data_IF_432096022108
#
_entry.id   IF_432096022108
#
_cell.length_a   1.000
_cell.length_b   1.000
_cell.length_c   1.000
_cell.angle_alpha   90.00
_cell.angle_beta   90.00
_cell.angle_gamma   90.00
#
_symmetry.space_group_name_H-M   'P 1'
#
loop_
_entity.id
_entity.type
_entity.pdbx_description
1 polymer ?
#
# COMPACT_ATOMS: atom_id res chain seq x y z
N UNK A 1 -36.03 3.23 3.08
CA UNK A 1 -36.62 3.43 4.70
C UNK A 1 -35.78 3.93 6.06
N UNK A 2 -35.43 4.98 6.55
CA UNK A 2 -34.41 4.94 7.76
C UNK A 2 -34.81 3.99 8.78
N UNK A 3 -33.54 3.86 9.09
CA UNK A 3 -33.32 3.29 10.77
C UNK A 3 -33.10 4.63 11.98
N UNK A 4 -33.92 4.43 13.06
CA UNK A 4 -34.40 4.78 13.62
C UNK A 4 -33.35 4.29 15.15
N UNK A 5 -32.16 4.91 16.05
CA UNK A 5 -32.56 4.30 17.12
C UNK A 5 -33.44 4.48 18.29
N UNK A 6 -33.84 3.81 18.96
CA UNK A 6 -35.15 4.10 19.82
C UNK A 6 -34.45 3.80 21.12
N UNK A 7 -34.26 4.39 22.33
CA UNK A 7 -33.87 4.58 23.49
C UNK A 7 -34.88 4.43 24.29
N UNK A 8 -34.65 3.09 25.21
CA UNK A 8 -35.59 2.89 26.08
C UNK A 8 -34.74 3.00 27.79
N UNK A 9 -35.58 3.32 28.62
CA UNK A 9 -35.17 3.49 30.06
C UNK A 9 -35.44 1.98 30.73
N UNK A 10 -34.66 1.09 31.63
CA UNK A 10 -34.69 -0.25 32.53
C UNK A 10 -36.19 -0.69 32.16
N UNK A 11 -37.12 0.02 32.52
CA UNK A 11 -38.74 -0.56 32.57
C UNK A 11 -39.33 -0.42 31.17
N UNK A 12 -37.94 -1.01 29.96
CA UNK A 12 -38.74 -0.92 28.74
C UNK A 12 -39.47 0.16 28.31
N UNK A 13 -39.41 1.41 28.89
CA UNK A 13 -40.34 3.04 28.15
C UNK A 13 -39.41 3.71 27.20
N UNK A 14 -40.10 3.83 26.45
CA UNK A 14 -39.40 4.71 25.15
C UNK A 14 -39.08 5.81 25.91
N UNK A 15 -37.84 6.91 25.78
CA UNK A 15 -37.53 7.61 26.20
C UNK A 15 -36.82 8.48 25.35
N UNK A 16 -36.65 8.22 23.81
CA UNK A 16 -36.08 8.94 22.64
C UNK A 16 -36.08 8.58 21.84
N UNK A 17 -36.31 9.19 20.33
CA UNK A 17 -35.92 8.53 19.12
C UNK A 17 -34.94 9.08 18.22
N UNK A 18 -34.07 8.55 17.92
CA UNK A 18 -32.93 9.50 16.91
C UNK A 18 -33.02 8.72 15.74
N UNK A 19 -33.26 10.04 14.64
CA UNK A 19 -32.65 9.73 13.33
C UNK A 19 -31.56 9.40 13.17
N UNK A 20 -31.25 7.97 12.40
CA UNK A 20 -29.69 7.83 11.59
C UNK A 20 -29.54 8.06 10.37
N UNK A 21 -28.85 9.47 10.57
CA UNK A 21 -28.11 9.90 9.03
C UNK A 21 -27.25 8.82 8.72
N UNK A 22 -27.94 8.27 7.87
CA UNK A 22 -27.14 7.08 6.92
C UNK A 22 -26.61 7.82 6.00
N UNK A 23 -25.43 8.30 5.39
CA UNK A 23 -24.75 8.33 3.84
C UNK A 23 -23.56 7.88 3.59
N UNK A 24 -23.42 7.25 3.40
CA UNK A 24 -22.24 7.37 2.86
C UNK A 24 -21.30 8.05 2.35
N UNK A 25 -20.39 8.46 3.37
CA UNK A 25 -19.56 9.88 3.23
C UNK A 25 -19.94 11.10 3.97
N UNK A 26 -20.77 10.94 4.80
CA UNK A 26 -21.11 12.11 5.99
C UNK A 26 -20.36 11.85 7.08
N UNK A 27 -18.96 12.44 6.46
CA UNK A 27 -18.28 12.90 7.60
C UNK A 27 -18.73 14.16 8.57
N UNK A 28 -18.55 13.40 10.01
CA UNK A 28 -19.05 14.84 10.97
C UNK A 28 -18.21 15.92 10.85
N UNK A 29 -17.90 17.29 10.13
CA UNK A 29 -17.00 18.12 10.01
C UNK A 29 -16.40 18.81 11.90
N UNK A 30 -15.89 17.44 12.30
CA UNK A 30 -15.27 18.01 13.50
C UNK A 30 -13.63 18.95 13.35
N UNK A 31 -14.02 20.38 13.79
CA UNK A 31 -12.73 21.27 13.88
C UNK A 31 -11.31 20.94 13.23
N UNK A 32 -10.90 19.56 13.88
CA UNK A 32 -9.59 18.76 14.56
C UNK A 32 -9.52 18.51 12.76
N UNK A 33 -10.65 17.77 11.98
CA UNK A 33 -10.32 17.21 10.45
C UNK A 33 -9.95 18.25 9.45
N UNK A 34 -10.13 19.99 10.08
CA UNK A 34 -9.77 20.70 8.73
C UNK A 34 -8.30 20.77 8.81
N UNK A 35 -7.60 20.82 9.96
CA UNK A 35 -6.28 20.71 9.93
C UNK A 35 -4.98 19.57 9.17
N UNK A 36 -5.75 18.47 9.64
CA UNK A 36 -5.11 17.36 9.50
C UNK A 36 -5.49 17.35 8.02
N UNK A 37 -6.89 17.50 7.49
CA UNK A 37 -6.91 17.28 5.59
C UNK A 37 -6.07 18.41 5.03
N UNK A 38 -5.88 19.46 5.52
CA UNK A 38 -4.66 20.51 4.85
C UNK A 38 -3.42 19.96 4.85
N UNK A 39 -2.90 19.15 5.68
CA UNK A 39 -1.57 18.49 5.58
C UNK A 39 -1.39 17.50 5.29
N UNK A 40 -2.93 16.36 5.04
CA UNK A 40 -2.77 15.36 4.10
C UNK A 40 -2.90 15.49 2.97
N UNK A 41 -3.25 16.43 2.20
CA UNK A 41 -3.47 16.77 0.61
C UNK A 41 -2.61 17.51 0.46
N UNK A 42 -1.73 18.25 0.98
CA UNK A 42 -0.10 18.70 0.55
C UNK A 42 0.92 17.31 0.38
N UNK A 43 0.48 16.79 1.25
CA UNK A 43 0.96 15.32 1.85
C UNK A 43 1.17 14.38 0.18
N UNK A 44 -0.24 14.22 0.09
CA UNK A 44 -0.70 13.82 -1.49
C UNK A 44 -0.29 14.35 -2.59
N UNK A 45 -0.70 15.78 -2.27
CA UNK A 45 0.25 16.68 -3.84
C UNK A 45 1.40 16.10 -3.84
N UNK A 46 2.40 16.85 -3.12
CA UNK A 46 4.39 15.77 -3.07
C UNK A 46 4.14 14.78 -3.17
N UNK A 47 3.39 13.62 -3.01
CA UNK A 47 4.01 12.18 -2.94
C UNK A 47 3.71 11.95 -5.03
N UNK A 48 1.93 12.99 -5.62
CA UNK A 48 1.48 13.11 -6.98
C UNK A 48 3.01 13.71 -7.86
N UNK A 49 4.04 14.73 -7.27
CA UNK A 49 4.72 15.53 -7.95
C UNK A 49 6.40 14.55 -7.75
N UNK A 50 6.21 13.95 -7.09
CA UNK A 50 7.57 13.14 -6.72
C UNK A 50 7.50 11.79 -7.86
N UNK A 51 6.18 11.53 -8.03
CA UNK A 51 6.21 10.15 -8.96
C UNK A 51 6.22 10.69 -10.46
N UNK A 52 5.61 11.54 -10.66
CA UNK A 52 6.01 12.28 -11.90
C UNK A 52 7.65 13.35 -12.66
N UNK A 53 8.16 13.70 -11.42
CA UNK A 53 9.53 13.68 -11.13
C UNK A 53 10.15 12.73 -11.71
N UNK A 54 10.08 11.32 -10.61
CA UNK A 54 10.66 9.89 -11.01
C UNK A 54 10.79 9.61 -12.51
N UNK A 55 9.43 9.82 -12.95
CA UNK A 55 9.29 9.18 -14.20
C UNK A 55 9.66 10.00 -15.46
N UNK A 56 9.94 11.53 -15.38
CA UNK A 56 10.79 12.39 -15.84
C UNK A 56 12.50 12.45 -16.11
N UNK A 57 12.54 12.17 -14.82
CA UNK A 57 14.38 11.39 -14.70
C UNK A 57 14.67 10.21 -15.71
N UNK A 58 13.54 8.93 -15.40
CA UNK A 58 13.69 8.03 -16.06
C UNK A 58 13.49 8.35 -17.67
N UNK A 59 12.54 8.71 -18.48
CA UNK A 59 12.04 8.99 -19.40
C UNK A 59 12.49 10.20 -20.05
N UNK A 60 13.09 10.73 -20.21
CA UNK A 60 13.24 12.66 -20.32
C UNK A 60 12.43 12.88 -21.58
N UNK A 61 12.56 12.24 -22.84
CA UNK A 61 12.47 12.00 -24.30
C UNK A 61 10.96 11.81 -24.63
N UNK A 62 10.10 11.19 -23.69
CA UNK A 62 9.00 9.84 -23.59
C UNK A 62 7.52 10.70 -22.62
N UNK A 63 9.02 11.51 -21.66
CA UNK A 63 8.44 11.76 -19.89
C UNK A 63 6.89 12.36 -20.05
N UNK A 64 6.74 13.96 -20.78
CA UNK A 64 6.15 14.47 -20.69
C UNK A 64 4.76 14.64 -21.20
N UNK A 65 4.77 13.54 -22.84
CA UNK A 65 3.49 12.87 -23.63
C UNK A 65 2.74 12.26 -22.61
N UNK A 66 3.55 11.12 -22.26
CA UNK A 66 3.14 9.86 -21.41
C UNK A 66 2.53 10.71 -20.15
N UNK A 67 2.84 11.45 -19.49
CA UNK A 67 2.23 12.19 -18.02
C UNK A 67 1.12 12.57 -18.89
N UNK A 68 0.58 13.52 -19.98
CA UNK A 68 -0.53 14.32 -20.95
C UNK A 68 -1.16 12.88 -20.79
N UNK A 69 -0.84 11.85 -21.48
CA UNK A 69 -1.71 10.83 -21.69
C UNK A 69 -2.42 9.96 -20.34
N UNK A 70 -1.33 10.15 -19.15
CA UNK A 70 -1.74 9.80 -18.23
C UNK A 70 -2.99 10.11 -17.47
N UNK A 71 -2.87 11.46 -17.29
CA UNK A 71 -3.36 12.51 -16.76
C UNK A 71 -4.89 12.61 -17.35
N UNK A 72 -5.01 12.78 -18.70
CA UNK A 72 -6.24 12.22 -19.68
C UNK A 72 -6.90 10.82 -19.89
N UNK A 73 -6.30 9.70 -19.61
CA UNK A 73 -6.84 8.42 -19.00
C UNK A 73 -7.39 7.70 -18.03
N UNK A 74 -6.13 8.77 -16.71
CA UNK A 74 -6.43 7.73 -15.82
C UNK A 74 -6.74 8.90 -14.52
N UNK A 75 -6.53 9.85 -15.00
CA UNK A 75 -6.74 10.94 -13.71
C UNK A 75 -6.66 10.96 -12.30
N UNK A 76 -6.73 10.87 -11.90
CA UNK A 76 -6.38 10.38 -9.99
C UNK A 76 -5.62 9.55 -10.13
N UNK A 77 -5.58 8.70 -10.97
CA UNK A 77 -4.53 7.14 -11.10
C UNK A 77 -3.65 7.50 -11.47
N UNK A 78 -2.99 8.49 -12.86
CA UNK A 78 -2.17 8.49 -12.97
C UNK A 78 -0.81 8.09 -12.48
N UNK A 79 -0.34 8.77 -11.15
CA UNK A 79 0.79 8.77 -10.64
C UNK A 79 0.94 7.39 -9.47
N UNK A 80 -0.27 6.76 -9.90
CA UNK A 80 -0.01 5.07 -9.24
C UNK A 80 0.55 4.52 -10.73
N UNK A 81 -0.32 4.39 -11.74
CA UNK A 81 0.29 4.33 -13.03
C UNK A 81 1.73 4.56 -13.53
N UNK A 82 2.26 6.03 -13.14
CA UNK A 82 3.71 5.96 -13.50
C UNK A 82 4.83 5.68 -12.76
N UNK A 83 4.24 5.66 -11.65
CA UNK A 83 5.14 4.51 -10.41
C UNK A 83 5.48 3.03 -10.72
N UNK A 84 4.76 2.53 -11.02
CA UNK A 84 4.63 1.06 -11.52
C UNK A 84 5.12 1.18 -12.73
N UNK A 85 4.80 1.85 -13.69
CA UNK A 85 6.37 2.08 -15.00
C UNK A 85 7.38 2.35 -14.62
N UNK A 86 7.90 2.86 -13.85
CA UNK A 86 9.03 3.37 -13.09
C UNK A 86 9.32 1.87 -12.43
N UNK A 87 8.88 1.14 -11.27
CA UNK A 87 9.58 -0.04 -11.08
C UNK A 87 9.19 -0.76 -12.16
N UNK A 88 9.08 -0.98 -13.32
CA UNK A 88 9.37 -2.13 -14.37
C UNK A 88 11.17 -2.42 -14.07
N UNK A 89 11.82 -0.77 -14.50
CA UNK A 89 12.93 -0.82 -14.49
C UNK A 89 14.05 -1.86 -13.31
N UNK A 90 13.48 -1.93 -12.17
CA UNK A 90 14.11 -2.86 -11.69
C UNK A 90 14.10 -4.66 -11.88
N UNK A 91 13.32 -4.85 -13.13
CA UNK A 91 13.23 -5.96 -13.69
C UNK A 91 13.38 -5.88 -14.92
N UNK A 92 13.05 -5.05 -15.98
CA UNK A 92 13.31 -5.10 -17.12
C UNK A 92 14.60 -4.09 -17.16
N UNK A 93 15.13 -4.55 -19.21
CA UNK A 93 16.11 -3.45 -19.42
C UNK A 93 15.31 -2.04 -19.70
N UNK A 94 16.05 -1.15 -19.27
CA UNK A 94 15.61 0.37 -19.81
C UNK A 94 15.14 0.28 -21.07
N UNK A 95 16.28 0.18 -22.31
CA UNK A 95 15.52 -0.02 -23.62
C UNK A 95 14.09 -0.53 -23.96
N UNK A 96 13.88 -1.87 -23.45
CA UNK A 96 12.68 -2.67 -23.48
C UNK A 96 11.34 -1.83 -22.87
N UNK A 97 11.79 -1.08 -21.77
CA UNK A 97 10.91 -0.54 -20.76
C UNK A 97 10.03 0.83 -21.79
N UNK A 98 11.57 1.50 -22.29
CA UNK A 98 11.52 2.42 -22.99
C UNK A 98 10.72 2.84 -24.61
N UNK A 99 10.63 1.00 -24.96
CA UNK A 99 9.95 1.10 -26.31
C UNK A 99 8.68 0.32 -26.33
N UNK A 100 8.19 -0.09 -25.22
CA UNK A 100 6.90 -0.20 -24.45
C UNK A 100 6.07 1.26 -24.10
N UNK A 101 6.84 1.86 -23.93
CA UNK A 101 6.39 3.25 -23.32
C UNK A 101 5.85 4.02 -24.45
N UNK A 102 6.71 3.85 -25.53
CA UNK A 102 7.12 4.76 -27.15
C UNK A 102 5.31 3.68 -27.55
N UNK A 103 5.32 2.39 -27.63
CA UNK A 103 4.22 1.77 -28.40
C UNK A 103 2.90 2.28 -27.54
N UNK A 104 3.52 2.27 -26.23
CA UNK A 104 1.85 2.47 -25.43
C UNK A 104 1.20 4.03 -26.00
N UNK A 105 1.86 5.23 -25.69
CA UNK A 105 1.75 6.45 -26.72
C UNK A 105 1.03 5.89 -27.99
N UNK A 106 1.53 5.36 -28.92
CA UNK A 106 0.93 5.35 -30.09
C UNK A 106 -0.60 4.75 -30.29
N UNK A 107 -0.74 3.63 -29.15
CA UNK A 107 -1.90 2.71 -29.05
C UNK A 107 -2.66 3.93 -27.91
N UNK A 108 -2.07 4.85 -27.99
CA UNK A 108 -3.27 5.78 -26.46
C UNK A 108 -3.73 4.80 -25.09
N UNK A 109 -2.60 4.10 -24.64
CA UNK A 109 -3.04 3.28 -23.52
C UNK A 109 -1.91 3.74 -22.34
N UNK A 110 -2.55 4.33 -21.18
CA UNK A 110 -1.56 4.52 -19.74
C UNK A 110 -1.62 3.70 -19.03
N UNK A 111 -2.23 2.38 -18.58
CA UNK A 111 -2.31 1.89 -17.64
C UNK A 111 -0.99 0.63 -17.62
N UNK A 112 -0.51 0.74 -16.02
CA UNK A 112 0.44 -0.14 -15.97
C UNK A 112 0.58 -1.06 -16.33
N UNK A 113 -0.36 -2.13 -16.17
CA UNK A 113 -0.97 -3.32 -16.30
C UNK A 113 -0.29 -3.54 -18.46
N UNK A 114 -1.18 -2.82 -18.93
CA UNK A 114 -0.79 -2.48 -20.28
C UNK A 114 0.23 -2.31 -20.82
N UNK A 115 1.08 -1.61 -20.38
CA UNK A 115 2.46 -1.16 -20.52
C UNK A 115 3.69 -2.20 -20.02
N UNK A 116 2.91 -2.82 -19.20
CA UNK A 116 3.82 -4.28 -18.81
C UNK A 116 3.74 -4.86 -19.78
N UNK A 117 2.65 -5.41 -20.30
CA UNK A 117 1.92 -6.10 -21.41
C UNK A 117 2.75 -6.41 -22.78
N UNK A 118 3.44 -4.85 -22.95
CA UNK A 118 4.63 -4.64 -24.11
C UNK A 118 5.82 -4.61 -24.02
N UNK A 119 5.99 -4.13 -23.00
CA UNK A 119 7.48 -5.17 -22.44
C UNK A 119 8.10 -6.06 -22.83
N UNK A 120 9.08 -6.31 -23.84
CA UNK A 120 9.68 -7.38 -24.62
C UNK A 120 9.94 -7.98 -22.83
N UNK A 121 10.47 -9.77 -24.12
CA UNK A 121 11.22 -10.45 -22.57
C UNK A 121 12.65 -10.21 -22.22
N UNK A 122 12.94 -9.29 -22.23
CA UNK A 122 14.22 -8.70 -21.96
C UNK A 122 14.40 -7.98 -20.22
N UNK A 123 14.38 -9.19 -19.83
CA UNK A 123 14.77 -9.17 -18.40
C UNK A 123 15.91 -8.60 -17.95
N UNK A 124 16.56 -7.91 -17.25
CA UNK A 124 17.72 -7.68 -16.56
C UNK A 124 18.41 -8.54 -15.87
N UNK A 125 19.31 -8.44 -16.37
CA UNK A 125 20.07 -9.96 -15.52
C UNK A 125 20.29 -9.60 -14.58
N UNK A 126 20.79 -10.03 -13.28
CA UNK A 126 20.34 -10.05 -11.98
C UNK A 126 21.72 -9.97 -11.65
N UNK A 127 22.22 -8.81 -11.16
CA UNK A 127 23.35 -8.37 -10.84
C UNK A 127 23.88 -9.38 -9.37
N UNK A 128 25.13 -10.13 -9.70
CA UNK A 128 25.99 -10.71 -8.22
C UNK A 128 25.25 -10.30 -7.03
N UNK A 129 24.29 -10.69 -6.30
CA UNK A 129 24.43 -10.46 -4.87
C UNK A 129 25.98 -10.19 -4.21
N UNK A 130 26.53 -9.64 -4.02
CA UNK A 130 27.66 -9.79 -3.07
C UNK A 130 27.49 -10.36 -1.43
N UNK A 131 27.47 -11.87 -1.54
CA UNK A 131 26.78 -12.96 -0.22
C UNK A 131 27.06 -12.24 0.91
N UNK A 132 25.89 -11.11 1.55
CA UNK A 132 26.36 -10.48 2.35
C UNK A 132 26.85 -11.81 3.45
N UNK A 133 27.84 -12.11 4.25
CA UNK A 133 27.88 -13.20 5.01
C UNK A 133 27.61 -12.54 6.32
N UNK A 134 26.56 -13.15 6.70
CA UNK A 134 26.04 -12.91 8.10
C UNK A 134 26.47 -13.70 8.95
N UNK A 135 27.30 -12.66 9.99
CA UNK A 135 27.79 -13.86 10.85
C UNK A 135 26.62 -14.78 11.75
N UNK A 136 27.10 -15.98 11.62
CA UNK A 136 26.18 -17.11 12.26
C UNK A 136 25.71 -16.83 13.43
N UNK A 137 24.35 -16.14 13.60
CA UNK A 137 23.06 -16.20 14.74
C UNK A 137 23.87 -17.11 15.49
N UNK A 138 24.79 -16.98 16.99
CA UNK A 138 24.80 -17.85 17.99
C UNK A 138 23.33 -18.25 18.51
N UNK A 139 22.79 -19.45 18.11
CA UNK A 139 21.12 -19.95 18.80
C UNK A 139 21.78 -19.84 20.09
N UNK A 140 21.84 -19.62 21.37
CA UNK A 140 22.26 -20.48 22.79
C UNK A 140 21.22 -21.53 22.61
N UNK A 141 21.41 -22.51 22.78
CA UNK A 141 20.93 -23.95 22.57
C UNK A 141 21.33 -24.19 24.36
N UNK A 142 19.89 -23.68 25.36
CA UNK A 142 20.13 -23.95 26.58
C UNK A 142 19.53 -26.06 26.33
N UNK A 143 20.29 -26.82 27.23
CA UNK A 143 19.73 -27.82 27.47
C UNK A 143 18.58 -27.73 28.09
N UNK A 144 17.53 -28.49 27.65
CA UNK A 144 16.17 -28.47 28.36
C UNK A 144 16.02 -29.48 29.40
N UNK A 145 17.07 -30.20 30.13
CA UNK A 145 17.18 -30.80 31.24
C UNK A 145 17.40 -29.61 31.86
N UNK A 146 17.08 -28.29 31.97
CA UNK A 146 17.73 -26.95 32.68
C UNK A 146 16.16 -26.76 33.24
N UNK A 147 15.07 -26.91 32.75
CA UNK A 147 13.77 -27.00 32.68
C UNK A 147 13.25 -27.88 33.93
N UNK A 148 13.77 -29.36 34.02
CA UNK A 148 13.19 -30.00 34.84
C UNK A 148 13.49 -29.45 36.14
N UNK A 149 14.62 -28.89 36.43
CA UNK A 149 14.26 -28.22 37.77
C UNK A 149 13.70 -26.90 38.29
N UNK A 150 12.94 -26.67 37.18
CA UNK A 150 11.94 -25.53 37.65
C UNK A 150 10.83 -26.34 37.76
N UNK A 151 10.24 -27.36 37.40
CA UNK A 151 9.19 -28.98 37.30
C UNK A 151 9.46 -29.13 38.82
N UNK A 152 10.29 -29.62 38.97
CA UNK A 152 10.75 -30.18 40.55
C UNK A 152 10.55 -29.69 42.01
N UNK A 153 10.40 -28.21 41.93
CA UNK A 153 9.79 -27.44 42.72
C UNK A 153 8.44 -26.98 42.87
N UNK A 154 7.62 -27.95 42.16
CA UNK A 154 6.24 -27.78 42.22
C UNK A 154 5.52 -28.92 43.15
N UNK A 155 4.85 -28.49 43.83
CA UNK A 155 4.28 -28.94 45.25
C UNK A 155 3.02 -29.72 44.73
N UNK A 156 3.22 -31.38 44.80
CA UNK A 156 2.22 -32.31 44.89
C UNK A 156 1.72 -33.14 43.38
N UNK A 157 1.33 -34.26 43.77
CA UNK A 157 0.26 -35.15 42.49
C UNK A 157 -1.40 -35.37 43.03
N UNK A 158 -1.84 -35.19 41.90
CA UNK A 158 -3.56 -35.50 41.68
C UNK A 158 -4.02 -36.45 43.03
N UNK A 159 -5.25 -35.81 42.78
CA UNK A 159 -6.49 -36.95 42.90
C UNK A 159 -7.42 -36.48 42.18
N UNK A 160 -7.97 -37.45 41.09
CA UNK A 160 -9.51 -37.34 40.55
C UNK A 160 -10.69 -37.93 41.45
N UNK A 161 -11.78 -37.16 41.37
CA UNK A 161 -12.89 -37.56 42.29
C UNK A 161 -13.51 -38.29 41.21
#
# INVERSE_FOLDING_TARGET
>A
MGRWIEVFDQKKKLVSRFDVIHGHGISLPHPEHGALSKEYLEKKARKRAHGKSLFLEAFPELGESFIELADARCGENAPYHLKKIVSLLSIYEKPAVERAVRESLKLGIAASEDVASLVADELRKPEPVEAVTYAPVQVARRDLSAYMALYAKGDAPCTPA
#
